data_IF_876409134276
#
_entry.id   IF_876409134276
#
_cell.length_a   1.000
_cell.length_b   1.000
_cell.length_c   1.000
_cell.angle_alpha   90.00
_cell.angle_beta   90.00
_cell.angle_gamma   90.00
#
_symmetry.space_group_name_H-M   'P 1'
#
loop_
_entity.id
_entity.type
_entity.pdbx_description
1 polymer ?
#
# COMPACT_ATOMS: atom_id res chain seq x y z
N UNK A 1 8.62 -8.80 22.69
CA UNK A 1 9.41 -8.19 22.67
C UNK A 1 9.22 -7.43 23.80
N UNK A 2 11.53 -8.19 24.88
CA UNK A 2 11.20 -7.39 25.79
C UNK A 2 11.90 -5.78 25.77
N UNK A 3 11.69 -5.28 27.18
CA UNK A 3 12.04 -4.38 27.39
C UNK A 3 13.20 -3.62 26.94
N UNK A 4 14.27 -4.79 26.96
CA UNK A 4 15.56 -4.13 26.74
C UNK A 4 15.86 -4.28 25.06
N UNK A 5 15.04 -4.80 24.44
CA UNK A 5 15.25 -4.73 22.64
C UNK A 5 14.12 -3.36 22.41
N UNK A 6 13.25 -2.76 23.25
CA UNK A 6 12.43 -1.49 22.77
C UNK A 6 13.72 -0.29 23.38
N UNK A 7 14.17 -0.63 24.28
CA UNK A 7 15.36 0.71 24.60
C UNK A 7 15.67 0.88 23.71
N UNK A 8 16.68 -0.62 23.25
CA UNK A 8 17.79 -0.50 22.04
C UNK A 8 17.27 0.19 20.46
N UNK A 9 15.97 0.07 20.55
CA UNK A 9 15.05 0.64 19.05
C UNK A 9 15.03 1.87 19.18
N UNK A 10 14.51 2.25 20.64
CA UNK A 10 14.03 3.70 20.90
C UNK A 10 15.38 4.82 20.69
N UNK A 11 16.52 3.80 21.10
CA UNK A 11 17.99 4.69 21.07
C UNK A 11 18.35 4.84 20.11
N UNK A 12 18.44 3.49 19.01
CA UNK A 12 18.90 3.49 17.56
C UNK A 12 17.87 4.83 16.92
N UNK A 13 16.55 5.06 16.76
CA UNK A 13 15.85 5.50 16.06
C UNK A 13 15.95 7.29 16.29
N UNK A 14 16.22 7.22 17.87
CA UNK A 14 16.81 8.90 18.06
C UNK A 14 18.06 9.05 17.84
N UNK A 15 19.11 8.23 17.53
CA UNK A 15 20.43 8.42 17.09
C UNK A 15 20.40 8.94 15.56
N UNK A 16 19.76 7.93 15.00
CA UNK A 16 19.35 8.34 13.71
C UNK A 16 18.70 9.71 12.84
N UNK A 17 17.44 9.79 13.49
CA UNK A 17 17.08 11.35 13.60
C UNK A 17 17.79 12.73 13.96
N UNK A 18 18.25 12.36 15.30
CA UNK A 18 19.22 13.34 15.27
C UNK A 18 20.43 13.54 14.46
N UNK A 19 20.79 12.48 13.32
CA UNK A 19 21.84 12.66 12.34
C UNK A 19 20.96 13.36 11.30
N UNK A 20 20.08 12.68 10.98
CA UNK A 20 19.10 13.08 9.66
C UNK A 20 19.01 14.35 9.60
N UNK A 21 18.29 15.05 11.12
CA UNK A 21 17.94 16.55 11.15
C UNK A 21 19.54 17.34 11.12
N UNK A 22 20.88 16.85 11.57
CA UNK A 22 21.84 17.25 11.65
C UNK A 22 22.04 17.62 9.64
N UNK A 23 21.96 16.95 8.69
CA UNK A 23 22.18 16.60 7.30
C UNK A 23 20.91 17.23 6.67
N UNK A 24 20.42 18.10 7.31
CA UNK A 24 19.16 18.67 6.71
C UNK A 24 17.55 18.61 6.54
N UNK A 25 17.79 16.75 6.67
CA UNK A 25 15.87 16.70 6.93
C UNK A 25 15.76 16.80 8.21
N UNK A 26 14.72 18.01 8.37
CA UNK A 26 14.37 18.19 9.68
C UNK A 26 12.66 17.84 9.93
N UNK A 27 11.87 17.36 9.18
CA UNK A 27 11.09 16.61 8.98
C UNK A 27 11.26 14.97 9.56
N UNK A 28 12.01 14.48 9.76
CA UNK A 28 12.55 12.99 10.37
C UNK A 28 11.82 12.47 11.56
N UNK A 29 10.98 11.61 11.95
CA UNK A 29 10.23 11.16 12.58
C UNK A 29 10.14 9.90 12.34
N UNK A 30 10.62 9.12 14.11
CA UNK A 30 10.72 7.42 14.30
C UNK A 30 9.28 7.22 14.38
N UNK A 31 9.13 6.03 13.51
CA UNK A 31 7.58 4.91 13.83
C UNK A 31 8.14 3.71 14.73
N UNK A 32 7.89 3.80 15.91
CA UNK A 32 8.46 3.33 16.39
C UNK A 32 7.77 1.48 16.59
N UNK A 33 6.26 1.43 15.60
CA UNK A 33 5.68 0.21 15.70
C UNK A 33 6.49 -0.70 14.87
N UNK A 34 6.62 0.36 13.32
CA UNK A 34 7.72 -0.54 12.58
C UNK A 34 9.02 -0.51 12.25
N UNK A 35 9.60 -0.09 13.65
CA UNK A 35 11.15 0.14 13.68
C UNK A 35 11.77 0.83 12.25
N UNK A 36 10.90 2.04 11.96
CA UNK A 36 11.77 2.83 10.87
C UNK A 36 11.65 3.88 10.71
N UNK A 37 12.39 5.01 9.91
CA UNK A 37 12.46 6.43 10.39
C UNK A 37 11.70 7.11 8.72
N UNK A 38 11.09 7.42 8.75
CA UNK A 38 10.01 8.62 7.78
C UNK A 38 11.20 10.34 7.90
N UNK A 39 11.14 10.63 6.62
CA UNK A 39 11.65 11.70 6.55
C UNK A 39 11.54 12.19 4.58
N UNK A 40 11.57 13.59 4.48
CA UNK A 40 11.06 14.12 2.98
C UNK A 40 12.69 14.70 2.45
N UNK A 41 12.92 14.60 1.62
CA UNK A 41 14.17 15.17 1.03
C UNK A 41 13.58 16.94 0.89
N UNK A 42 14.28 17.35 0.68
CA UNK A 42 14.16 19.03 0.24
C UNK A 42 13.81 18.80 -0.91
N UNK A 43 12.57 19.28 -1.26
CA UNK A 43 12.16 19.23 -2.55
C UNK A 43 11.02 18.02 -3.44
N UNK A 44 11.18 17.19 -2.44
CA UNK A 44 10.66 15.50 -2.37
C UNK A 44 9.08 15.66 -1.81
N UNK A 45 7.61 15.16 -2.68
CA UNK A 45 6.43 15.72 -2.01
C UNK A 45 6.15 14.37 -1.46
N UNK A 46 7.02 12.62 -1.17
CA UNK A 46 6.86 12.17 -1.15
C UNK A 46 7.68 11.42 0.32
N UNK A 47 7.58 10.64 0.67
CA UNK A 47 8.76 10.36 2.38
C UNK A 47 9.53 9.44 2.12
N UNK A 48 10.27 9.66 1.95
CA UNK A 48 11.29 8.24 1.97
C UNK A 48 11.57 7.61 3.47
N UNK A 49 10.80 6.22 3.37
CA UNK A 49 11.38 5.42 4.27
C UNK A 49 12.78 4.29 4.65
N UNK A 50 12.91 4.46 5.65
CA UNK A 50 13.91 4.32 6.48
C UNK A 50 14.05 2.79 7.04
N UNK A 51 14.11 1.49 6.91
CA UNK A 51 13.71 0.32 7.75
C UNK A 51 15.77 0.19 8.68
N UNK A 52 15.15 0.29 10.13
CA UNK A 52 16.27 0.29 10.66
C UNK A 52 16.70 -0.97 11.21
N UNK A 53 16.10 -2.38 10.82
CA UNK A 53 16.47 -3.20 11.43
C UNK A 53 17.95 -3.96 11.07
N UNK A 54 18.62 -3.71 9.61
CA UNK A 54 19.81 -4.04 8.80
C UNK A 54 20.91 -3.03 9.89
N UNK A 55 20.38 -2.09 10.28
CA UNK A 55 21.35 -0.81 11.22
C UNK A 55 21.67 -1.70 12.48
N UNK A 56 20.45 -2.18 13.17
CA UNK A 56 20.67 -3.02 14.31
C UNK A 56 21.24 -4.17 14.25
N UNK A 57 21.00 -5.29 13.46
CA UNK A 57 21.55 -6.23 13.13
C UNK A 57 22.83 -6.54 12.89
N UNK A 58 23.87 -5.32 11.79
CA UNK A 58 25.03 -4.98 11.79
C UNK A 58 25.57 -5.16 12.19
N UNK A 59 26.96 -6.41 12.51
CA UNK A 59 27.84 -6.41 13.25
C UNK A 59 29.24 -5.73 13.26
N UNK A 60 30.05 -5.33 13.71
CA UNK A 60 31.53 -4.73 13.85
C UNK A 60 31.29 -3.20 13.99
N UNK A 61 31.90 -2.75 14.65
CA UNK A 61 32.15 -1.39 14.41
C UNK A 61 31.53 -0.41 15.90
N UNK A 62 31.46 0.52 15.69
CA UNK A 62 30.92 1.71 16.67
C UNK A 62 30.00 2.01 16.01
N UNK A 63 28.31 1.93 17.23
CA UNK A 63 27.20 2.17 16.39
C UNK A 63 26.67 3.05 16.21
N UNK A 64 27.84 4.19 16.59
CA UNK A 64 27.63 5.71 16.19
C UNK A 64 28.16 5.58 14.87
N UNK A 65 29.72 5.43 14.59
CA UNK A 65 29.94 5.75 13.27
C UNK A 65 29.21 4.62 11.84
N UNK A 66 28.58 3.34 12.55
CA UNK A 66 27.82 2.86 11.20
C UNK A 66 27.07 3.83 10.95
N UNK A 67 25.99 4.46 12.09
CA UNK A 67 25.00 5.68 11.47
C UNK A 67 25.51 6.92 10.71
N UNK A 68 26.83 6.95 11.12
CA UNK A 68 27.24 8.34 11.02
C UNK A 68 27.43 7.98 9.19
N UNK A 69 28.29 7.27 8.94
CA UNK A 69 27.82 6.73 7.75
C UNK A 69 27.06 6.23 6.72
N UNK A 70 25.98 5.57 7.67
CA UNK A 70 24.94 5.33 6.70
C UNK A 70 24.25 6.53 6.67
N UNK A 71 24.07 7.40 7.47
CA UNK A 71 23.35 9.17 7.14
C UNK A 71 24.12 9.46 6.09
N UNK A 72 25.56 9.76 6.02
CA UNK A 72 26.33 10.26 5.14
C UNK A 72 26.15 9.97 3.71
N UNK A 73 25.64 8.17 3.90
CA UNK A 73 25.27 7.26 2.66
C UNK A 73 24.01 8.14 1.82
N UNK A 74 23.29 8.21 2.99
CA UNK A 74 22.08 9.15 2.55
C UNK A 74 21.99 10.49 1.79
N UNK A 75 22.74 10.75 1.31
CA UNK A 75 22.46 11.51 0.15
C UNK A 75 21.33 11.01 -0.77
N UNK A 76 20.38 11.12 -0.68
CA UNK A 76 19.34 10.49 -1.31
C UNK A 76 19.56 11.13 -2.58
N UNK A 77 20.36 10.76 -3.60
CA UNK A 77 20.42 11.48 -5.03
C UNK A 77 19.26 12.20 -5.41
N UNK A 78 19.56 13.27 -5.82
CA UNK A 78 17.94 14.08 -6.16
C UNK A 78 17.44 13.28 -6.89
N UNK A 79 15.65 13.02 -6.95
CA UNK A 79 15.00 12.55 -8.56
C UNK A 79 15.52 13.00 -9.71
N UNK A 80 15.53 12.59 -10.58
CA UNK A 80 15.79 12.70 -11.71
C UNK A 80 14.85 13.76 -12.30
N UNK A 81 16.09 14.81 -12.98
CA UNK A 81 14.86 16.18 -13.25
C UNK A 81 14.21 15.90 -14.73
N UNK A 82 14.63 15.00 -15.23
CA UNK A 82 13.99 14.79 -16.91
C UNK A 82 13.98 13.76 -16.98
N UNK A 83 12.59 13.17 -17.84
CA UNK A 83 12.69 11.95 -18.72
C UNK A 83 13.79 10.75 -19.01
N UNK A 84 14.48 11.57 -19.52
CA UNK A 84 15.68 10.82 -20.23
C UNK A 84 16.77 10.43 -19.27
N UNK A 85 17.04 11.24 -17.86
CA UNK A 85 17.89 10.40 -17.37
C UNK A 85 16.90 9.38 -16.12
N UNK A 86 15.28 9.87 -15.87
CA UNK A 86 14.80 8.57 -14.80
C UNK A 86 14.42 7.61 -15.67
N UNK A 87 14.06 7.80 -16.93
CA UNK A 87 13.45 6.31 -17.70
C UNK A 87 14.68 4.94 -17.23
N UNK A 88 15.62 5.28 -17.12
CA UNK A 88 16.43 3.66 -17.50
C UNK A 88 16.77 2.95 -15.50
N UNK A 89 16.49 3.69 -14.56
CA UNK A 89 16.49 4.16 -13.43
C UNK A 89 15.39 3.41 -12.82
N UNK A 90 13.87 3.82 -13.48
CA UNK A 90 12.46 3.38 -13.00
C UNK A 90 12.68 1.29 -12.64
N UNK A 91 12.31 1.03 -11.89
CA UNK A 91 11.69 -0.15 -11.55
C UNK A 91 10.16 -0.26 -10.62
N UNK A 92 9.91 -1.63 -11.43
CA UNK A 92 8.36 -1.82 -10.83
C UNK A 92 8.47 -2.48 -9.61
N UNK A 93 8.13 -2.16 -8.85
CA UNK A 93 7.54 -2.99 -7.35
C UNK A 93 6.58 -3.53 -7.07
N UNK A 94 6.03 -4.53 -6.54
CA UNK A 94 5.06 -5.09 -6.29
C UNK A 94 4.82 -4.94 -4.78
N UNK A 95 3.84 -4.40 -3.99
CA UNK A 95 3.28 -3.72 -2.78
C UNK A 95 2.39 -4.08 -1.99
N UNK A 96 2.00 -4.59 -1.03
CA UNK A 96 0.69 -4.08 0.09
C UNK A 96 0.78 -2.52 -0.38
N UNK A 97 -0.70 -2.22 0.62
CA UNK A 97 -0.73 -0.44 0.46
C UNK A 97 0.73 0.13 1.13
N UNK A 98 1.04 0.94 0.68
CA UNK A 98 2.47 1.95 1.20
C UNK A 98 1.98 3.36 1.78
N UNK A 99 2.59 3.77 2.79
CA UNK A 99 2.65 5.17 3.47
C UNK A 99 2.42 6.04 2.51
N UNK A 100 1.86 7.51 2.60
CA UNK A 100 2.01 8.24 1.35
C UNK A 100 1.12 8.00 0.21
N UNK A 101 1.38 8.62 -0.39
CA UNK A 101 0.51 8.42 -1.88
C UNK A 101 1.63 8.33 -3.38
N UNK A 102 2.38 7.69 -2.97
CA UNK A 102 3.16 7.15 -4.44
C UNK A 102 2.35 6.97 -5.26
N UNK A 103 2.87 7.26 -6.77
CA UNK A 103 2.26 6.36 -7.81
C UNK A 103 2.27 4.99 -7.83
N UNK A 104 0.80 4.59 -8.06
CA UNK A 104 0.55 2.94 -8.12
C UNK A 104 -0.76 2.67 -9.09
N UNK A 105 -0.95 1.37 -9.10
CA UNK A 105 -2.23 0.90 -9.48
C UNK A 105 -2.27 -0.17 -9.03
N UNK A 106 -3.37 -0.79 -8.77
CA UNK A 106 -3.93 -1.87 -8.51
C UNK A 106 -4.07 -2.93 -9.44
N UNK A 107 -3.39 -4.05 -8.93
CA UNK A 107 -2.60 -5.17 -9.87
C UNK A 107 -3.10 -6.49 -9.53
N UNK A 108 -3.17 -6.77 -8.07
CA UNK A 108 -3.80 -8.06 -7.66
C UNK A 108 -4.80 -7.73 -6.09
N UNK A 109 -5.52 -7.94 -5.69
CA UNK A 109 -6.23 -8.37 -4.61
C UNK A 109 -5.39 -7.87 -3.09
N UNK A 110 -5.47 -6.47 -2.96
CA UNK A 110 -5.06 -5.70 -2.02
C UNK A 110 -2.96 -5.54 -2.32
N UNK A 111 -2.54 -5.71 -3.41
CA UNK A 111 -1.52 -5.20 -4.22
C UNK A 111 -1.45 -4.42 -5.21
N UNK A 112 -0.65 -3.68 -4.90
CA UNK A 112 -0.50 -2.46 -5.98
C UNK A 112 0.85 -2.77 -6.85
N UNK A 113 0.92 -2.31 -7.83
CA UNK A 113 2.52 -2.11 -8.66
C UNK A 113 2.80 -0.55 -8.69
N UNK A 114 3.47 -0.30 -7.94
CA UNK A 114 4.64 0.88 -7.67
C UNK A 114 5.61 0.92 -8.69
N UNK A 115 6.17 1.72 -8.91
CA UNK A 115 7.39 2.55 -9.42
C UNK A 115 8.55 3.07 -8.58
N UNK A 116 9.66 2.73 -8.24
CA UNK A 116 10.70 3.53 -7.88
C UNK A 116 11.55 4.09 -8.78
N UNK A 117 12.31 4.77 -8.71
CA UNK A 117 13.66 5.03 -9.40
C UNK A 117 14.97 4.50 -8.24
N UNK A 118 15.48 3.77 -8.93
CA UNK A 118 16.68 2.42 -8.47
C UNK A 118 17.70 3.08 -8.65
N UNK A 119 18.36 3.94 -7.75
CA UNK A 119 19.85 4.37 -7.48
C UNK A 119 20.98 4.07 -6.54
N UNK A 120 21.86 3.78 -7.14
CA UNK A 120 22.92 2.71 -6.03
C UNK A 120 23.07 2.52 -5.06
N UNK A 121 22.47 3.67 -4.16
CA UNK A 121 22.31 3.50 -2.52
C UNK A 121 20.75 3.74 -2.53
N UNK A 122 19.92 4.15 -2.76
CA UNK A 122 18.73 4.43 -2.63
C UNK A 122 17.81 3.88 -4.01
N UNK A 123 16.29 3.92 -2.83
CA UNK A 123 15.78 3.35 -3.91
C UNK A 123 14.32 4.65 -3.27
N UNK A 124 13.76 5.38 -3.84
CA UNK A 124 12.82 6.15 -4.11
C UNK A 124 11.29 5.73 -5.08
N UNK A 125 10.43 6.37 -4.00
CA UNK A 125 9.19 6.26 -5.20
C UNK A 125 8.73 7.42 -5.92
N UNK A 126 8.12 7.26 -6.58
CA UNK A 126 7.60 7.95 -8.12
C UNK A 126 6.60 8.53 -7.37
N UNK A 127 6.45 10.09 -7.42
CA UNK A 127 5.27 10.69 -6.98
C UNK A 127 4.41 10.78 -7.39
N UNK A 128 3.38 11.03 -7.50
CA UNK A 128 2.10 11.36 -8.26
C UNK A 128 1.95 12.26 -9.43
N UNK A 129 2.68 13.31 -9.03
CA UNK A 129 2.60 14.38 -10.01
C UNK A 129 4.22 14.23 -10.71
N UNK A 130 4.78 13.57 -10.41
CA UNK A 130 6.20 13.18 -11.18
C UNK A 130 6.19 13.07 -12.51
N UNK A 131 5.39 12.15 -12.67
CA UNK A 131 4.89 12.05 -14.75
C UNK A 131 4.63 13.31 -15.08
N UNK A 132 3.96 14.42 -15.11
CA UNK A 132 3.62 15.32 -15.44
C UNK A 132 4.88 15.76 -15.78
N UNK A 133 5.98 16.29 -14.31
CA UNK A 133 6.74 16.93 -14.25
C UNK A 133 8.37 16.48 -15.00
N UNK A 134 8.13 15.25 -15.81
CA UNK A 134 8.90 14.60 -16.77
C UNK A 134 8.41 15.00 -17.85
N UNK A 135 6.96 15.36 -18.38
CA UNK A 135 6.42 15.38 -19.61
C UNK A 135 5.79 14.22 -20.47
N UNK A 136 5.82 13.36 -19.38
CA UNK A 136 5.10 11.88 -19.43
C UNK A 136 3.60 11.78 -18.98
N UNK A 137 3.32 10.66 -19.46
CA UNK A 137 2.05 9.81 -18.29
C UNK A 137 2.42 8.57 -17.30
N UNK A 138 1.40 8.25 -16.79
CA UNK A 138 1.21 7.69 -15.76
C UNK A 138 1.86 6.45 -16.30
N UNK A 139 1.09 5.79 -17.30
CA UNK A 139 1.51 4.82 -17.95
C UNK A 139 2.63 4.36 -18.75
N UNK A 140 3.06 5.50 -19.47
CA UNK A 140 4.24 5.54 -19.69
C UNK A 140 5.65 4.91 -18.91
N UNK A 141 5.50 5.74 -17.09
CA UNK A 141 6.06 5.44 -16.37
C UNK A 141 6.04 4.18 -16.43
N UNK A 142 4.85 3.18 -16.17
CA UNK A 142 4.65 2.26 -15.75
C UNK A 142 4.86 0.72 -16.85
N UNK A 143 4.73 1.18 -18.00
CA UNK A 143 5.58 0.86 -19.08
C UNK A 143 7.15 0.76 -19.29
N UNK A 144 7.67 1.87 -19.19
CA UNK A 144 9.36 1.69 -18.95
C UNK A 144 10.17 1.22 -17.82
N UNK A 145 9.20 1.29 -16.32
CA UNK A 145 9.30 0.68 -15.35
C UNK A 145 9.47 -0.93 -15.54
N UNK A 146 8.64 -1.71 -15.79
CA UNK A 146 8.45 -3.21 -16.57
C UNK A 146 9.30 -3.10 -17.65
N UNK A 147 9.57 -2.49 -18.85
CA UNK A 147 10.88 -2.70 -19.73
C UNK A 147 11.92 -2.64 -19.07
N UNK A 148 12.52 -2.44 -18.11
CA UNK A 148 13.24 -2.25 -17.49
C UNK A 148 13.37 -3.68 -16.07
N UNK A 149 13.13 -4.17 -16.01
CA UNK A 149 13.06 -6.05 -15.65
C UNK A 149 13.40 -6.70 -16.58
N UNK A 150 14.23 -7.58 -16.62
CA UNK A 150 15.47 -8.73 -17.21
C UNK A 150 14.22 -9.56 -17.78
N UNK A 151 13.31 -9.61 -17.08
CA UNK A 151 12.10 -10.97 -17.39
C UNK A 151 13.16 -12.56 -17.18
N UNK A 152 14.34 -12.23 -16.22
CA UNK A 152 15.28 -13.75 -16.18
C UNK A 152 14.43 -14.69 -15.81
N UNK A 153 14.95 -15.92 -16.34
CA UNK A 153 14.57 -16.95 -16.73
C UNK A 153 15.76 -18.05 -15.70
N UNK A 154 15.38 -19.26 -14.79
CA UNK A 154 16.07 -20.05 -14.57
C UNK A 154 16.42 -20.77 -16.08
N UNK A 155 18.03 -21.19 -16.09
CA UNK A 155 17.86 -22.78 -17.09
C UNK A 155 17.68 -23.90 -16.44
N UNK A 156 17.55 -24.68 -17.57
CA UNK A 156 17.46 -26.33 -16.99
C UNK A 156 15.87 -26.53 -17.32
N UNK A 157 15.60 -28.15 -16.90
CA UNK A 157 14.23 -28.31 -17.20
C UNK A 157 14.38 -29.45 -15.59
N UNK A 158 13.03 -29.29 -15.20
CA UNK A 158 12.54 -30.45 -13.69
C UNK A 158 11.94 -31.45 -14.25
N UNK A 159 13.05 -32.81 -14.30
CA UNK A 159 12.17 -33.47 -14.53
C UNK A 159 10.96 -34.15 -13.72
N UNK A 160 11.23 -33.71 -12.60
CA UNK A 160 9.90 -34.17 -11.75
C UNK A 160 9.55 -32.52 -10.97
N UNK A 161 8.23 -32.31 -10.09
CA UNK A 161 7.99 -31.10 -9.26
C UNK A 161 8.78 -30.64 -8.58
N UNK A 162 9.73 -29.14 -8.76
CA UNK A 162 10.80 -29.23 -7.73
C UNK A 162 9.96 -27.68 -6.78
N UNK A 163 10.60 -27.32 -5.77
CA UNK A 163 10.27 -25.76 -5.60
C UNK A 163 11.88 -24.83 -5.52
N UNK A 164 11.51 -24.05 -6.77
CA UNK A 164 12.56 -23.12 -6.57
C UNK A 164 12.59 -21.94 -6.24
N UNK A 165 13.66 -21.42 -5.53
CA UNK A 165 13.47 -20.04 -4.21
C UNK A 165 14.58 -19.49 -4.82
N UNK A 166 13.78 -17.71 -5.17
CA UNK A 166 14.19 -16.62 -5.64
C UNK A 166 14.52 -16.03 -4.10
N UNK A 167 15.86 -15.68 -4.49
CA UNK A 167 16.90 -15.14 -2.77
C UNK A 167 17.05 -13.84 -3.73
N UNK A 168 16.71 -12.44 -3.50
CA UNK A 168 16.72 -11.17 -3.94
C UNK A 168 17.98 -10.53 -3.04
N UNK A 169 19.28 -10.25 -3.77
CA UNK A 169 20.09 -9.92 -3.04
C UNK A 169 20.33 -8.36 -3.04
N UNK A 170 19.17 -7.39 -3.60
CA UNK A 170 19.20 -6.42 -3.56
C UNK A 170 18.65 -5.80 -5.11
N UNK A 171 19.39 -6.75 -6.35
CA UNK A 171 19.12 -5.88 -7.57
C UNK A 171 17.58 -7.21 -8.68
N UNK A 172 17.87 -7.77 -7.86
CA UNK A 172 16.89 -8.62 -8.60
C UNK A 172 15.37 -8.48 -9.13
N UNK A 173 14.73 -7.73 -7.64
CA UNK A 173 13.26 -7.90 -8.01
C UNK A 173 12.50 -8.90 -8.15
N UNK A 174 13.06 -10.20 -8.00
CA UNK A 174 12.05 -10.98 -8.33
C UNK A 174 10.80 -11.27 -8.47
N UNK A 175 10.10 -10.50 -6.90
CA UNK A 175 8.53 -10.52 -6.42
C UNK A 175 7.86 -9.64 -7.48
N UNK A 176 8.79 -8.58 -8.46
CA UNK A 176 8.27 -7.87 -8.83
C UNK A 176 8.22 -8.66 -10.64
N UNK A 177 8.64 -9.75 -10.86
CA UNK A 177 8.75 -10.55 -12.32
C UNK A 177 7.03 -11.13 -12.42
N UNK A 178 6.47 -11.31 -10.91
CA UNK A 178 4.92 -11.51 -11.17
C UNK A 178 4.22 -10.04 -11.73
N UNK A 179 4.56 -8.81 -12.36
CA UNK A 179 3.79 -8.17 -13.24
C UNK A 179 4.47 -7.96 -14.01
N UNK A 180 5.20 -8.90 -14.89
CA UNK A 180 5.55 -9.31 -16.35
C UNK A 180 4.59 -10.35 -17.06
N UNK A 181 3.35 -10.23 -17.99
CA UNK A 181 2.93 -10.56 -18.30
C UNK A 181 3.64 -12.19 -19.06
N UNK A 182 3.24 -13.22 -19.33
CA UNK A 182 4.29 -14.80 -19.44
C UNK A 182 5.16 -15.21 -18.46
N UNK A 183 5.41 -14.16 -17.43
CA UNK A 183 6.69 -14.57 -17.09
C UNK A 183 6.62 -16.15 -16.09
N UNK A 184 5.32 -15.67 -15.32
CA UNK A 184 5.20 -17.03 -14.57
C UNK A 184 5.37 -18.29 -15.33
N UNK A 185 4.31 -18.25 -16.50
CA UNK A 185 4.28 -19.44 -17.15
C UNK A 185 5.86 -19.90 -18.02
N UNK A 186 6.67 -18.97 -18.66
CA UNK A 186 7.90 -19.41 -18.87
C UNK A 186 8.53 -20.38 -17.45
N UNK A 187 7.96 -20.47 -16.31
CA UNK A 187 8.84 -21.27 -15.63
C UNK A 187 8.28 -22.66 -15.30
N UNK A 188 7.59 -23.17 -16.55
CA UNK A 188 6.59 -24.01 -16.33
C UNK A 188 7.75 -25.15 -16.37
N UNK A 189 8.84 -25.23 -17.21
CA UNK A 189 10.13 -26.20 -17.49
C UNK A 189 10.73 -26.18 -16.26
N UNK A 190 11.17 -25.03 -15.57
CA UNK A 190 11.80 -25.17 -14.52
C UNK A 190 11.23 -25.84 -13.38
N UNK A 191 10.07 -25.47 -13.16
CA UNK A 191 9.23 -26.50 -11.64
C UNK A 191 8.57 -27.42 -12.33
N UNK A 192 8.56 -28.32 -13.23
CA UNK A 192 8.08 -29.62 -13.93
C UNK A 192 6.52 -29.59 -13.93
N UNK A 193 5.93 -28.82 -14.22
CA UNK A 193 4.49 -28.44 -14.42
C UNK A 193 4.14 -27.05 -14.55
N UNK A 194 2.73 -26.45 -14.49
CA UNK A 194 2.07 -25.73 -14.28
C UNK A 194 2.27 -24.79 -13.09
N UNK A 195 3.32 -23.71 -13.10
CA UNK A 195 3.51 -22.83 -12.12
C UNK A 195 2.58 -22.37 -10.97
N UNK A 196 2.99 -22.23 -9.73
CA UNK A 196 2.45 -21.77 -8.75
C UNK A 196 3.67 -20.68 -7.81
N UNK A 197 3.19 -19.39 -7.92
CA UNK A 197 4.16 -18.82 -6.88
C UNK A 197 3.57 -18.20 -5.49
N UNK A 198 4.36 -18.08 -5.17
CA UNK A 198 4.08 -17.17 -3.62
C UNK A 198 5.34 -16.32 -3.66
N UNK A 199 5.09 -15.26 -2.92
CA UNK A 199 5.81 -13.72 -2.71
C UNK A 199 6.00 -13.39 -1.28
N UNK A 200 5.84 -14.25 0.03
CA UNK A 200 5.14 -13.99 1.09
C UNK A 200 6.17 -12.54 1.83
N UNK A 201 7.60 -12.06 1.60
CA UNK A 201 8.05 -10.90 1.51
C UNK A 201 8.98 -10.03 0.45
N UNK A 202 9.64 -9.24 0.67
CA UNK A 202 9.91 -8.22 -0.65
C UNK A 202 11.36 -9.12 -1.05
N UNK A 203 12.03 -9.85 -0.20
CA UNK A 203 13.43 -10.45 -0.76
C UNK A 203 12.96 -12.18 -1.29
N UNK A 204 12.11 -12.49 -0.90
CA UNK A 204 11.58 -14.00 -1.40
C UNK A 204 10.61 -14.13 -2.44
N UNK A 205 10.96 -14.97 -3.39
CA UNK A 205 9.88 -15.66 -4.37
C UNK A 205 10.37 -17.61 -4.21
N UNK A 206 8.79 -18.25 -3.71
CA UNK A 206 8.72 -19.58 -4.33
C UNK A 206 7.96 -19.99 -5.20
N UNK A 207 8.54 -20.87 -6.12
CA UNK A 207 7.67 -21.55 -7.39
C UNK A 207 8.27 -22.52 -7.22
N UNK A 208 6.68 -23.19 -7.67
CA UNK A 208 6.54 -25.21 -7.80
C UNK A 208 5.59 -25.26 -8.59
N UNK A 209 5.34 -26.53 -9.03
CA UNK A 209 4.29 -27.03 -9.98
C UNK A 209 3.15 -26.74 -9.16
N UNK A 210 1.64 -26.72 -10.09
CA UNK A 210 0.36 -26.88 -9.46
C UNK A 210 0.39 -28.48 -9.34
N UNK A 211 0.06 -29.20 -8.12
CA UNK A 211 -0.44 -30.95 -7.65
C UNK A 211 0.84 -30.99 -7.47
N UNK A 212 1.89 -30.39 -7.26
CA UNK A 212 3.25 -30.62 -6.53
C UNK A 212 2.79 -31.21 -4.85
N UNK A 213 3.47 -32.32 -4.63
CA UNK A 213 3.19 -32.83 -3.05
C UNK A 213 3.71 -31.49 -2.26
N UNK A 214 4.36 -30.64 -2.47
CA UNK A 214 5.28 -29.39 -2.07
C UNK A 214 4.03 -28.37 -1.99
N UNK A 215 3.32 -28.35 -2.54
CA UNK A 215 2.45 -27.52 -2.69
C UNK A 215 1.68 -26.55 -0.87
N UNK A 216 1.29 -27.70 -0.13
CA UNK A 216 0.67 -27.73 0.95
C UNK A 216 1.57 -27.25 1.67
N UNK A 217 2.84 -27.60 2.01
CA UNK A 217 3.76 -27.21 2.90
C UNK A 217 4.39 -25.31 2.56
N UNK A 218 4.20 -25.32 1.00
CA UNK A 218 4.86 -23.98 0.41
C UNK A 218 3.42 -23.25 1.42
N UNK A 219 2.16 -22.93 1.36
CA UNK A 219 1.17 -22.08 2.17
C UNK A 219 1.70 -21.75 3.41
N UNK A 220 2.32 -22.90 4.42
CA UNK A 220 2.50 -22.84 5.57
C UNK A 220 3.98 -22.25 5.92
N UNK A 221 4.30 -22.12 5.16
CA UNK A 221 6.37 -21.37 5.03
C UNK A 221 6.29 -20.40 4.63
N UNK A 222 4.62 -20.22 2.99
CA UNK A 222 4.40 -18.57 3.02
C UNK A 222 3.82 -17.94 4.08
N UNK A 223 3.06 -18.35 4.79
CA UNK A 223 2.30 -17.99 5.85
C UNK A 223 3.36 -17.59 7.12
N UNK A 224 4.13 -18.44 7.48
CA UNK A 224 5.34 -18.11 8.55
C UNK A 224 6.64 -17.29 8.10
N UNK A 225 6.67 -16.89 6.62
CA UNK A 225 7.71 -16.34 6.15
C UNK A 225 7.08 -14.38 6.66
N UNK A 226 5.87 -14.72 5.85
CA UNK A 226 4.99 -13.46 5.90
C UNK A 226 4.42 -12.84 6.68
N UNK A 227 4.38 -13.65 8.12
CA UNK A 227 3.87 -13.67 9.65
C UNK A 227 5.55 -12.83 10.10
N UNK A 228 6.54 -13.32 10.00
CA UNK A 228 7.88 -12.73 10.54
C UNK A 228 8.37 -11.85 9.77
N UNK A 229 8.03 -11.45 8.59
CA UNK A 229 8.79 -10.46 7.71
C UNK A 229 8.78 -9.10 8.14
N UNK A 230 9.50 -8.12 8.13
CA UNK A 230 9.63 -7.16 8.17
C UNK A 230 9.39 -6.02 7.35
N UNK A 231 8.79 -6.91 6.06
CA UNK A 231 8.65 -6.00 4.75
C UNK A 231 7.96 -7.02 3.95
N UNK A 232 6.67 -7.35 4.80
CA UNK A 232 5.62 -9.03 4.23
C UNK A 232 5.13 -8.05 2.72
N UNK A 233 4.93 -9.07 1.65
CA UNK A 233 4.03 -8.54 0.58
C UNK A 233 2.48 -9.55 0.63
N UNK A 234 2.46 -10.96 0.65
CA UNK A 234 1.65 -11.74 0.52
C UNK A 234 1.83 -13.04 1.24
N UNK A 235 0.63 -13.76 2.29
CA UNK A 235 1.08 -14.88 1.87
C UNK A 235 0.12 -15.98 0.97
N UNK A 236 -0.59 -15.22 0.04
CA UNK A 236 -1.37 -15.79 -1.08
C UNK A 236 -0.91 -16.65 -1.76
N UNK A 237 -1.10 -17.56 -3.03
CA UNK A 237 -0.16 -18.39 -3.97
C UNK A 237 -1.04 -17.25 -5.31
N UNK A 238 -0.33 -17.68 -6.46
CA UNK A 238 -0.38 -17.13 -7.55
C UNK A 238 0.06 -18.00 -8.44
N UNK A 239 -1.08 -18.31 -9.66
CA UNK A 239 -1.14 -18.44 -10.95
C UNK A 239 -0.78 -17.94 -12.21
N UNK A 240 -1.30 -18.21 -13.35
CA UNK A 240 -1.45 -16.85 -14.70
C UNK A 240 -2.88 -17.71 -15.29
N UNK A 241 -3.39 -16.63 -15.79
CA UNK A 241 -4.30 -16.75 -16.98
C UNK A 241 -3.67 -17.01 -18.10
N UNK A 242 -5.05 -17.00 -19.05
CA UNK A 242 -4.67 -17.75 -20.61
C UNK A 242 -4.11 -16.56 -21.42
N UNK A 243 -3.98 -15.38 -20.68
CA UNK A 243 -3.03 -13.84 -21.46
C UNK A 243 -1.81 -13.97 -21.09
N UNK A 244 -0.94 -15.05 -19.57
CA UNK A 244 0.16 -15.19 -19.18
C UNK A 244 -0.03 -14.02 -18.21
N UNK A 245 -1.51 -13.13 -17.80
CA UNK A 245 -1.45 -12.39 -16.41
C UNK A 245 -1.26 -13.59 -15.20
N UNK A 246 -0.60 -12.24 -13.92
CA UNK A 246 -0.89 -13.43 -12.99
C UNK A 246 -1.83 -12.95 -12.34
N UNK A 247 -2.52 -14.32 -11.65
CA UNK A 247 -3.61 -14.13 -10.78
C UNK A 247 -4.08 -14.80 -9.53
N UNK A 248 -4.35 -15.11 -8.80
CA UNK A 248 -4.68 -15.35 -7.74
C UNK A 248 -5.00 -16.72 -8.09
N UNK A 249 -4.21 -17.96 -6.93
CA UNK A 249 -4.59 -19.25 -7.18
C UNK A 249 -5.39 -19.57 -6.73
N UNK A 250 -6.58 -20.58 -7.35
CA UNK A 250 -7.89 -20.63 -6.70
C UNK A 250 -8.20 -22.22 -7.07
N UNK A 251 -9.07 -23.21 -6.39
CA UNK A 251 -9.21 -24.46 -5.81
C UNK A 251 -10.53 -24.32 -5.51
N UNK A 252 -11.39 -25.22 -6.54
CA UNK A 252 -12.98 -25.49 -6.06
C UNK A 252 -12.94 -25.94 -4.99
N UNK A 253 -13.97 -25.43 -4.15
CA UNK A 253 -14.49 -26.43 -2.95
C UNK A 253 -14.63 -27.89 -2.93
N UNK A 254 -13.78 -28.66 -1.82
CA UNK A 254 -13.15 -29.78 -1.61
C UNK A 254 -12.40 -30.07 -1.94
N UNK A 255 -11.51 -29.40 -2.39
CA UNK A 255 -9.95 -29.59 -3.43
C UNK A 255 -9.20 -29.46 -1.70
N UNK A 256 -8.03 -30.64 -1.72
CA UNK A 256 -7.43 -30.63 -0.24
C UNK A 256 -6.68 -29.24 -0.38
N UNK A 257 -6.19 -28.56 -1.12
CA UNK A 257 -5.78 -26.88 -0.94
C UNK A 257 -6.88 -25.73 -0.62
N UNK A 258 -8.15 -26.16 -0.14
CA UNK A 258 -9.32 -25.49 -0.36
C UNK A 258 -8.62 -24.39 0.83
N UNK A 259 -8.50 -25.09 1.98
CA UNK A 259 -8.49 -24.66 3.53
C UNK A 259 -7.43 -23.56 3.80
N UNK A 260 -6.33 -24.26 2.74
CA UNK A 260 -4.89 -22.93 2.73
C UNK A 260 -5.02 -21.73 1.77
N UNK A 261 -5.80 -22.14 1.09
CA UNK A 261 -6.08 -21.08 -0.06
C UNK A 261 -6.75 -20.09 0.38
N UNK A 262 -8.13 -20.28 0.92
CA UNK A 262 -8.92 -19.29 2.13
C UNK A 262 -8.44 -18.77 3.09
N UNK A 263 -7.61 -19.76 4.07
CA UNK A 263 -6.83 -19.18 4.98
C UNK A 263 -5.61 -17.68 4.80
N UNK A 264 -4.95 -18.05 3.76
CA UNK A 264 -3.80 -17.24 3.22
C UNK A 264 -4.78 -15.66 3.04
N UNK A 265 -6.03 -16.14 1.93
CA UNK A 265 -6.70 -14.76 1.45
C UNK A 265 -7.01 -14.26 2.88
N UNK A 266 -8.06 -14.79 3.83
CA UNK A 266 -8.48 -14.24 5.05
C UNK A 266 -7.08 -13.35 5.32
N UNK A 267 -5.73 -13.89 5.73
CA UNK A 267 -4.84 -13.50 6.72
C UNK A 267 -4.53 -12.21 5.71
N UNK A 268 -4.43 -12.40 4.57
CA UNK A 268 -4.08 -10.83 3.47
C UNK A 268 -4.91 -9.72 4.03
N UNK A 269 -5.97 -10.16 3.91
CA UNK A 269 -7.33 -9.46 4.20
C UNK A 269 -7.64 -8.47 5.63
N UNK A 270 -7.19 -9.92 6.44
CA UNK A 270 -7.11 -9.09 8.25
C UNK A 270 -6.11 -8.24 8.40
N UNK A 271 -4.85 -8.60 7.58
CA UNK A 271 -3.29 -7.89 7.68
C UNK A 271 -4.19 -6.32 7.45
N UNK A 272 -4.52 -6.36 5.74
CA UNK A 272 -4.38 -5.42 4.85
C UNK A 272 -5.95 -3.93 5.54
N UNK A 273 -6.80 -4.41 6.45
CA UNK A 273 -7.75 -3.58 6.82
C UNK A 273 -7.39 -3.55 8.30
N UNK A 274 -6.08 -4.54 8.64
CA UNK A 274 -5.85 -3.42 10.02
C UNK A 274 -4.72 -2.65 9.99
N UNK A 275 -3.89 -2.59 8.76
CA UNK A 275 -2.30 -1.47 8.49
C UNK A 275 -3.69 -0.54 8.51
N UNK A 276 -4.58 -0.34 7.16
CA UNK A 276 -5.72 1.03 6.92
C UNK A 276 -5.78 1.47 8.17
N UNK A 277 -6.87 0.98 9.39
CA UNK A 277 -7.54 1.34 10.61
C UNK A 277 -6.19 2.04 11.24
N UNK A 278 -5.29 1.43 11.20
CA UNK A 278 -3.82 1.96 11.60
C UNK A 278 -3.53 3.41 11.19
N UNK A 279 -3.74 3.85 9.89
CA UNK A 279 -2.88 4.39 8.93
C UNK A 279 -3.86 6.10 9.27
N UNK A 280 -5.11 5.74 9.16
CA UNK A 280 -6.16 6.97 8.94
C UNK A 280 -5.80 7.88 10.38
N UNK A 281 -5.81 8.82 10.69
CA UNK A 281 -6.09 9.67 11.99
C UNK A 281 -7.15 9.61 12.26
N UNK A 282 -7.17 9.05 14.32
CA UNK A 282 -7.27 9.11 15.23
C UNK A 282 -8.79 10.25 14.99
N UNK A 283 -10.20 9.88 15.38
CA UNK A 283 -10.93 10.83 15.29
C UNK A 283 -10.66 11.86 16.50
N UNK A 284 -10.39 13.56 16.49
CA UNK A 284 -9.94 14.10 17.49
C UNK A 284 -10.78 13.05 18.85
N UNK A 285 -10.40 12.81 20.25
CA UNK A 285 -11.19 12.62 21.29
C UNK A 285 -12.18 13.70 21.85
N UNK A 286 -13.57 13.53 21.29
CA UNK A 286 -14.56 14.68 22.05
C UNK A 286 -13.89 15.54 23.31
N UNK A 287 -13.58 16.40 22.99
CA UNK A 287 -13.27 17.49 23.94
C UNK A 287 -14.35 17.33 25.07
N UNK A 288 -14.00 16.95 26.25
CA UNK A 288 -15.16 16.85 27.62
C UNK A 288 -15.68 18.29 27.92
N UNK A 289 -16.66 18.31 27.61
CA UNK A 289 -17.92 19.36 27.78
C UNK A 289 -17.12 20.30 28.99
N UNK A 290 -15.89 21.33 28.69
CA UNK A 290 -15.40 22.44 29.78
C UNK A 290 -16.65 22.98 30.55
N UNK A 291 -17.13 22.57 32.01
CA UNK A 291 -17.74 22.76 32.74
C UNK A 291 -16.70 23.90 33.33
N UNK A 292 -17.27 25.29 33.13
CA UNK A 292 -16.25 26.50 33.28
C UNK A 292 -17.38 27.35 32.43
N UNK A 293 -18.16 27.76 33.00
CA UNK A 293 -19.01 28.88 32.25
C UNK A 293 -19.91 29.53 33.53
N UNK A 294 -19.24 30.47 34.63
CA UNK A 294 -19.95 31.51 35.30
C UNK A 294 -19.60 32.61 34.52
N UNK A 295 -20.58 33.39 34.82
CA UNK A 295 -20.65 34.99 34.39
C UNK A 295 -20.06 36.03 34.53
N UNK A 296 -18.84 36.99 34.40
CA UNK A 296 -18.65 38.04 34.77
C UNK A 296 -19.29 39.27 33.54
N UNK A 297 -20.39 39.95 34.45
CA UNK A 297 -20.78 40.81 34.08
C UNK A 297 -19.60 42.07 33.58
N UNK A 298 -20.19 42.87 32.78
CA UNK A 298 -19.63 44.41 32.60
C UNK A 298 -18.28 45.14 32.50
N UNK A 299 -18.51 46.05 31.47
CA UNK A 299 -17.87 46.72 31.20
C UNK A 299 -18.23 47.39 29.58
N UNK A 300 -18.87 48.07 29.40
CA UNK A 300 -18.97 48.88 28.15
C UNK A 300 -18.07 50.01 27.64
N UNK A 301 -18.41 51.28 26.65
CA UNK A 301 -17.53 50.74 25.36
C UNK A 301 -16.65 51.96 24.80
N UNK A 302 -16.01 51.95 23.82
CA UNK A 302 -15.22 53.31 23.43
C UNK A 302 -15.13 52.84 21.74
N UNK A 303 -15.73 54.57 21.01
CA UNK A 303 -16.03 54.28 19.87
C UNK A 303 -14.59 54.79 18.86
N UNK A 304 -15.26 54.95 17.61
CA UNK A 304 -14.17 55.40 17.12
C UNK A 304 -13.02 54.84 16.04
N UNK A 305 -12.52 54.51 14.97
CA UNK A 305 -13.10 55.32 13.15
C UNK A 305 -12.92 54.74 12.30
N UNK A 306 -13.97 55.30 11.07
CA UNK A 306 -13.93 54.67 9.79
C UNK A 306 -12.86 56.01 9.08
N UNK A 307 -12.82 56.31 7.73
CA UNK A 307 -12.58 55.34 6.53
C UNK A 307 -11.94 56.04 5.73
N UNK A 308 -11.24 54.89 4.49
CA UNK A 308 -11.09 55.46 3.49
C UNK A 308 -10.95 54.48 2.34
N UNK A 309 -11.95 54.67 1.45
CA UNK A 309 -12.00 54.40 -0.07
C UNK A 309 -11.25 54.55 -1.19
N UNK A 310 -10.89 53.86 -2.05
CA UNK A 310 -10.49 53.93 -4.10
C UNK A 310 -9.60 53.12 -4.02
N UNK A 311 -9.72 52.50 -5.04
CA UNK A 311 -10.37 52.83 -6.39
C UNK A 311 -10.04 51.52 -7.57
N UNK A 312 -11.04 51.26 -8.18
CA UNK A 312 -10.74 50.21 -9.48
C UNK A 312 -10.76 51.46 -10.54
N UNK A 313 -10.49 51.25 -11.75
CA UNK A 313 -11.20 50.49 -12.81
C UNK A 313 -10.26 49.74 -13.60
N UNK A 314 -10.74 48.95 -14.72
CA UNK A 314 -11.16 49.10 -16.03
C UNK A 314 -10.54 47.92 -16.98
N UNK A 315 -11.10 47.26 -17.51
CA UNK A 315 -11.66 47.36 -18.68
C UNK A 315 -10.40 46.91 -20.37
N UNK A 316 -10.76 45.87 -20.95
CA UNK A 316 -10.75 45.62 -22.33
C UNK A 316 -9.69 44.82 -23.03
N UNK A 317 -9.63 43.76 -23.50
CA UNK A 317 -10.62 43.96 -25.17
C UNK A 317 -10.41 41.83 -25.23
N UNK A 318 -11.69 41.22 -25.64
CA UNK A 318 -11.45 40.33 -26.76
C UNK A 318 -11.52 40.80 -28.48
N UNK A 319 -10.80 40.33 -29.31
CA UNK A 319 -11.81 39.39 -30.09
C UNK A 319 -11.15 38.15 -30.61
N UNK A 320 -12.35 36.88 -30.51
CA UNK A 320 -12.97 35.68 -32.07
C UNK A 320 -11.91 35.69 -32.89
N UNK A 321 -11.89 34.90 -33.62
CA UNK A 321 -13.00 33.85 -34.66
C UNK A 321 -12.61 33.00 -35.49
N UNK A 322 -13.10 32.07 -35.50
CA UNK A 322 -13.28 31.19 -37.24
C UNK A 322 -12.24 30.16 -37.10
N UNK A 323 -12.60 28.64 -37.12
CA UNK A 323 -13.38 27.95 -38.06
C UNK A 323 -13.63 26.30 -37.92
N UNK A 324 -14.15 25.83 -38.18
CA UNK A 324 -14.24 24.00 -38.16
C UNK A 324 -14.24 23.59 -39.74
N UNK A 325 -14.30 22.56 -40.40
CA UNK A 325 -15.37 21.46 -40.12
C UNK A 325 -14.67 20.25 -40.04
N UNK A 326 -15.17 19.42 -39.11
CA UNK A 326 -15.86 17.90 -39.63
C UNK A 326 -15.37 16.92 -40.44
N UNK A 327 -14.74 15.76 -40.13
CA UNK A 327 -15.60 14.90 -40.92
C UNK A 327 -14.47 13.39 -39.95
N UNK A 328 -15.49 12.64 -39.32
CA UNK A 328 -15.61 11.20 -39.58
C UNK A 328 -15.72 10.08 -38.26
N UNK A 329 -16.62 9.45 -38.15
CA UNK A 329 -16.97 8.58 -37.55
C UNK A 329 -16.17 7.22 -36.62
N UNK A 330 -15.40 6.58 -36.13
CA UNK A 330 -15.48 5.47 -35.45
C UNK A 330 -15.42 5.25 -34.13
N UNK A 331 -16.46 3.46 -33.80
CA UNK A 331 -17.05 3.46 -33.11
C UNK A 331 -16.46 3.77 -31.48
N UNK A 332 -16.95 3.89 -30.51
CA UNK A 332 -16.91 4.01 -28.99
C UNK A 332 -16.48 2.27 -28.49
N UNK A 333 -15.32 2.41 -27.96
CA UNK A 333 -15.14 1.42 -27.13
C UNK A 333 -14.79 1.86 -25.83
N UNK A 334 -15.33 0.94 -24.93
CA UNK A 334 -16.41 1.94 -23.62
C UNK A 334 -15.16 2.23 -22.45
N UNK A 335 -15.63 3.34 -22.26
CA UNK A 335 -14.75 4.47 -20.85
C UNK A 335 -14.51 3.60 -19.70
N UNK A 336 -13.58 2.99 -19.72
CA UNK A 336 -12.52 2.89 -18.51
C UNK A 336 -12.55 4.15 -17.44
N UNK A 337 -13.12 4.03 -16.26
CA UNK A 337 -12.90 5.27 -15.09
C UNK A 337 -11.21 6.05 -14.79
N UNK A 338 -10.34 6.21 -15.71
CA UNK A 338 -9.16 6.99 -15.13
C UNK A 338 -9.44 8.00 -14.40
N UNK A 339 -9.25 8.10 -13.25
CA UNK A 339 -8.96 9.49 -12.39
C UNK A 339 -8.39 8.30 -11.09
N UNK A 340 -7.08 8.45 -10.52
CA UNK A 340 -6.41 8.06 -9.21
C UNK A 340 -6.48 10.05 -8.65
N UNK A 341 -7.59 10.26 -8.34
CA UNK A 341 -7.87 11.39 -7.30
C UNK A 341 -6.99 10.97 -5.80
N UNK A 342 -6.30 12.09 -5.83
CA UNK A 342 -5.72 11.82 -4.49
C UNK A 342 -6.56 12.29 -3.66
N UNK A 343 -6.92 11.72 -2.04
CA UNK A 343 -8.17 11.76 -1.40
C UNK A 343 -8.43 13.43 -0.74
N UNK A 344 -9.17 14.66 -1.77
CA UNK A 344 -8.92 15.54 -0.96
C UNK A 344 -9.24 15.67 0.54
N UNK A 345 -9.11 16.88 1.27
CA UNK A 345 -9.30 16.82 2.66
C UNK A 345 -10.28 17.68 3.09
N UNK A 346 -11.29 17.40 1.81
CA UNK A 346 -12.69 17.22 2.37
C UNK A 346 -13.71 16.49 2.28
N UNK A 347 -13.20 14.94 1.75
CA UNK A 347 -13.43 13.95 1.91
C UNK A 347 -13.41 13.04 3.01
N UNK A 348 -11.90 13.32 3.34
CA UNK A 348 -11.75 12.79 4.58
C UNK A 348 -12.71 13.29 5.90
N UNK A 349 -13.42 14.69 5.90
CA UNK A 349 -14.41 15.06 6.86
C UNK A 349 -15.76 14.25 6.68
N UNK A 350 -16.26 13.30 5.48
CA UNK A 350 -17.23 13.14 5.52
C UNK A 350 -16.92 11.51 6.63
N UNK A 351 -16.07 10.93 7.30
CA UNK A 351 -16.22 9.56 7.69
C UNK A 351 -15.39 10.21 9.37
N UNK A 352 -15.50 11.68 9.49
CA UNK A 352 -15.05 11.94 11.05
C UNK A 352 -15.95 11.31 11.72
N UNK A 353 -15.65 10.69 12.68
CA UNK A 353 -16.44 9.86 13.87
C UNK A 353 -16.66 8.23 13.42
N UNK A 354 -16.89 7.79 12.43
CA UNK A 354 -17.39 6.66 11.96
C UNK A 354 -16.03 5.50 12.40
N UNK A 355 -16.72 4.22 13.49
CA UNK A 355 -15.86 3.22 13.86
C UNK A 355 -15.48 2.51 12.92
N UNK A 356 -13.95 2.13 12.49
CA UNK A 356 -13.40 1.61 11.82
C UNK A 356 -13.69 0.23 12.34
N UNK A 357 -14.50 -0.98 11.70
CA UNK A 357 -14.60 -1.88 12.45
C UNK A 357 -13.58 -2.99 11.91
N UNK A 358 -13.48 -4.11 12.91
CA UNK A 358 -11.55 -5.03 12.49
C UNK A 358 -12.53 -6.03 11.82
N UNK A 359 -11.47 -6.54 11.29
CA UNK A 359 -11.83 -7.57 10.32
C UNK A 359 -10.87 -9.19 11.23
N UNK A 360 -11.65 -10.16 11.11
CA UNK A 360 -10.72 -11.49 11.56
C UNK A 360 -11.18 -12.51 10.77
N UNK A 361 -9.97 -13.57 11.34
CA UNK A 361 -9.88 -14.87 10.70
C UNK A 361 -10.68 -15.85 11.63
N UNK A 362 -12.04 -16.46 11.21
CA UNK A 362 -12.55 -17.46 11.77
C UNK A 362 -12.56 -18.69 11.40
N UNK A 363 -12.52 -19.79 11.94
CA UNK A 363 -12.65 -21.44 11.17
C UNK A 363 -11.55 -21.87 12.10
N UNK A 364 -11.65 -23.31 10.99
CA UNK A 364 -10.17 -24.37 11.10
C UNK A 364 -10.38 -24.89 9.70
N UNK A 365 -9.12 -25.70 9.51
CA UNK A 365 -8.85 -26.41 8.65
C UNK A 365 -10.14 -27.65 8.22
N UNK A 366 -10.55 -27.78 9.38
CA UNK A 366 -12.04 -29.00 9.18
C UNK A 366 -13.39 -28.14 8.75
N UNK A 367 -13.44 -27.00 9.40
CA UNK A 367 -14.81 -26.33 9.46
C UNK A 367 -14.77 -25.43 7.50
N UNK A 368 -13.32 -25.45 7.52
CA UNK A 368 -13.22 -23.81 6.46
C UNK A 368 -12.92 -22.69 7.30
N UNK A 369 -11.92 -22.05 6.71
CA UNK A 369 -11.47 -20.77 7.01
C UNK A 369 -12.35 -19.55 6.62
N UNK A 370 -12.74 -18.33 7.48
CA UNK A 370 -13.93 -17.18 6.58
C UNK A 370 -13.20 -15.92 7.38
N UNK A 371 -13.49 -14.88 7.03
CA UNK A 371 -13.26 -13.64 7.53
C UNK A 371 -14.68 -13.11 8.26
N UNK A 372 -14.41 -12.40 9.34
CA UNK A 372 -15.79 -11.91 9.91
C UNK A 372 -15.53 -10.68 10.63
N UNK A 373 -16.61 -9.43 10.09
CA UNK A 373 -16.33 -8.37 11.02
C UNK A 373 -17.06 -8.41 11.74
N UNK A 374 -16.70 -7.78 13.17
CA UNK A 374 -16.95 -7.95 14.70
C UNK A 374 -17.96 -6.19 14.26
N UNK A 375 -18.77 -5.97 14.68
CA UNK A 375 -19.49 -4.86 14.85
C UNK A 375 -20.03 -4.74 15.79
N UNK A 376 -19.39 -3.78 17.41
CA UNK A 376 -19.74 -3.85 18.47
C UNK A 376 -20.65 -2.65 18.85
N UNK A 377 -21.12 -1.99 18.23
CA UNK A 377 -21.85 -0.44 18.13
C UNK A 377 -22.89 -0.08 17.47
N UNK A 378 -24.01 0.32 17.90
CA UNK A 378 -25.20 0.97 16.98
C UNK A 378 -24.95 1.94 16.74
N UNK A 379 -23.57 2.69 16.31
CA UNK A 379 -22.87 3.66 16.04
C UNK A 379 -22.55 4.09 14.45
N UNK A 380 -22.73 4.88 13.55
CA UNK A 380 -22.13 4.86 12.52
C UNK A 380 -20.77 3.82 12.38
N UNK A 381 -20.81 3.13 11.46
CA UNK A 381 -19.28 2.15 11.08
C UNK A 381 -18.75 2.09 9.77
N UNK A 382 -17.94 1.62 9.11
CA UNK A 382 -17.10 1.62 8.26
C UNK A 382 -16.51 -0.33 8.59
N UNK A 383 -17.45 -0.69 7.70
CA UNK A 383 -17.75 -2.36 7.43
C UNK A 383 -16.10 -2.22 6.35
N UNK A 384 -15.62 -3.90 7.04
CA UNK A 384 -14.59 -4.12 5.88
C UNK A 384 -15.20 -5.03 4.97
N UNK A 385 -14.92 -5.77 3.63
CA UNK A 385 -15.74 -6.71 3.15
C UNK A 385 -15.24 -7.94 4.06
N UNK A 386 -16.05 -8.94 4.20
CA UNK A 386 -16.08 -10.01 4.52
C UNK A 386 -16.79 -11.09 3.93
N UNK A 387 -16.42 -12.31 4.74
CA UNK A 387 -17.38 -13.38 4.52
C UNK A 387 -18.57 -13.28 5.15
N UNK A 388 -18.37 -13.13 6.81
CA UNK A 388 -19.54 -12.92 7.50
C UNK A 388 -19.25 -11.16 8.46
N UNK A 389 -20.73 -10.42 8.74
CA UNK A 389 -20.68 -9.55 9.57
C UNK A 389 -21.79 -10.05 10.98
N UNK A 390 -21.06 -9.82 12.25
CA UNK A 390 -21.37 -10.44 13.33
C UNK A 390 -21.50 -8.95 14.54
N UNK A 391 -22.93 -8.96 14.94
CA UNK A 391 -22.89 -8.64 15.59
C UNK A 391 -24.20 -8.79 16.87
N UNK A 392 -23.25 -8.74 18.29
CA UNK A 392 -23.28 -9.54 19.24
C UNK A 392 -23.75 -11.08 18.92
N UNK A 393 -24.60 -11.20 19.14
CA UNK A 393 -24.76 -13.22 18.85
C UNK A 393 -25.61 -13.60 17.30
N UNK A 394 -25.81 -12.43 17.23
CA UNK A 394 -26.19 -12.39 15.28
C UNK A 394 -24.94 -12.26 14.64
N UNK A 395 -24.93 -13.69 13.72
CA UNK A 395 -24.51 -13.60 12.52
C UNK A 395 -24.92 -13.64 11.27
N UNK A 396 -24.39 -12.96 10.24
CA UNK A 396 -25.17 -13.17 8.73
C UNK A 396 -24.15 -13.27 7.52
N UNK A 397 -24.31 -13.41 6.58
CA UNK A 397 -23.83 -13.61 5.26
C UNK A 397 -23.23 -11.98 5.12
N UNK A 398 -22.44 -11.97 4.62
CA UNK A 398 -22.37 -10.17 3.69
C UNK A 398 -22.88 -10.48 2.42
N UNK A 399 -23.34 -11.44 1.87
CA UNK A 399 -24.79 -10.78 1.09
C UNK A 399 -25.98 -10.54 1.73
N UNK A 400 -26.22 -11.33 2.69
CA UNK A 400 -27.79 -10.57 3.84
C UNK A 400 -27.18 -9.02 4.03
N UNK A 401 -26.08 -8.59 4.11
CA UNK A 401 -25.83 -7.46 4.79
C UNK A 401 -25.48 -6.50 3.72
N UNK A 402 -24.90 -6.89 3.03
CA UNK A 402 -24.23 -5.70 1.46
C UNK A 402 -25.37 -4.71 1.18
N UNK A 403 -26.69 -5.17 0.75
CA UNK A 403 -27.78 -4.55 0.60
C UNK A 403 -28.25 -3.20 1.43
N UNK A 404 -27.84 -2.88 2.72
CA UNK A 404 -27.81 -2.41 3.33
C UNK A 404 -26.75 -1.19 3.71
N UNK A 405 -25.96 -1.53 2.53
CA UNK A 405 -25.00 -0.60 3.16
C UNK A 405 -24.30 0.35 1.66
N UNK A 406 -23.55 1.57 2.43
CA UNK A 406 -23.15 2.66 1.13
C UNK A 406 -21.81 2.41 1.06
N UNK A 407 -20.84 2.23 0.19
CA UNK A 407 -19.90 2.12 -0.49
C UNK A 407 -19.02 4.01 0.15
N UNK A 408 -18.16 3.61 0.87
CA UNK A 408 -17.40 4.65 1.20
C UNK A 408 -16.46 4.82 0.19
N UNK A 409 -16.66 5.84 -0.52
CA UNK A 409 -15.80 6.24 -1.71
C UNK A 409 -14.48 6.36 -1.11
N UNK A 410 -13.45 6.07 -1.78
CA UNK A 410 -11.82 6.70 -2.05
C UNK A 410 -11.12 5.49 -0.95
N UNK A 411 -11.56 4.57 0.06
CA UNK A 411 -11.20 4.38 0.95
C UNK A 411 -10.37 2.69 0.20
N UNK A 412 -9.33 2.30 0.35
CA UNK A 412 -8.88 1.21 -0.21
C UNK A 412 -7.43 0.73 0.94
N UNK A 413 -7.91 -0.38 1.19
CA UNK A 413 -9.10 -1.92 0.58
C UNK A 413 -10.07 -1.06 0.59
N UNK A 414 -11.61 -1.07 -0.08
CA UNK A 414 -12.84 -0.82 0.40
C UNK A 414 -13.46 -0.73 1.58
N UNK A 415 -13.95 0.16 1.67
CA UNK A 415 -15.31 -0.46 2.99
C UNK A 415 -16.53 0.39 2.81
N UNK A 416 -17.64 -0.01 3.72
CA UNK A 416 -18.80 0.22 3.60
C UNK A 416 -19.04 1.12 4.40
N UNK A 417 -20.37 1.97 4.65
CA UNK A 417 -20.80 2.34 5.92
C UNK A 417 -21.92 2.25 6.22
N UNK A 418 -22.11 1.84 7.13
CA UNK A 418 -23.16 1.40 7.98
C UNK A 418 -23.60 2.55 8.75
N UNK A 419 -25.10 2.72 8.99
CA UNK A 419 -25.63 3.96 10.05
C UNK A 419 -26.69 3.26 11.44
N UNK A 420 -26.49 2.04 10.99
CA UNK A 420 -27.16 0.91 12.21
C UNK A 420 -27.59 -0.70 11.82
N UNK A 421 -27.45 -1.07 12.66
CA UNK A 421 -27.84 -2.92 11.82
C UNK A 421 -28.86 -3.05 11.58
N UNK A 422 -29.26 -3.35 10.49
CA UNK A 422 -30.43 -4.00 9.30
C UNK A 422 -31.21 -4.74 10.45
N UNK A 423 -32.49 -3.79 10.57
CA UNK A 423 -33.64 -4.57 11.26
C UNK A 423 -34.57 -5.79 10.51
N UNK A 424 -34.55 -7.09 11.32
CA UNK A 424 -34.92 -8.02 10.78
C UNK A 424 -36.29 -7.72 9.70
#
# INVERSE_FOLDING_TARGET
MGLLQRMARARLGGLVIRRLRRAGFTDARYDARGFRVRFTADGDETPTILELAPLLAARGGRRRARVDRFVAGLRVPAMPLDWAEARPLLRPVLRGGTPGSPLRRPVLPFLYEYVVVDQPDTMTYVGPDQPAGWGVSAEEVFAAARANLSGAVLQGVASEPVVVRFLDDGDAYWTSHLLLDGWLERLAGQVGGVPVAFAPERGTLLVTADGSEHLRGLFAQAEEIYASASRPITPMAYGYDDRGCTVPYTVPPGHPLHAAVRRAEGLLAVHEYTRQATSLPEPPAEAEPSTADAPNTVGAPSTADTPSTADAPSTADAPSTVGAPSTADTPRTADAPNTADTPSTADTETWRGAHMVGLRLVGSEGEGWRTRAIWERDEPVLLPVADEVQVGADVRSWDEVVPHLSAAPRLEPARWAADGWPSA
#
